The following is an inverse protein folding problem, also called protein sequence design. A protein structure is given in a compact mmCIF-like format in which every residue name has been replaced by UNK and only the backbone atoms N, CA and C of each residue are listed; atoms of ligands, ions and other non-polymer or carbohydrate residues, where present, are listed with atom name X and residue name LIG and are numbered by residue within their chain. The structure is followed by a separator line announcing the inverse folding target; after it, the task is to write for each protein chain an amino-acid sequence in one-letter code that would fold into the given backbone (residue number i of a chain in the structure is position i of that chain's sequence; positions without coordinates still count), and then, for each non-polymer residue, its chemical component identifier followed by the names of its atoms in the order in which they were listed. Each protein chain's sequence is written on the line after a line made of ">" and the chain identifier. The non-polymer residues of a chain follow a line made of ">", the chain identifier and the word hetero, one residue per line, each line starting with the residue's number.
data_IF_180628707563
#
_entry.id   IF_180628707563
#
_cell.length_a   1.000
_cell.length_b   1.000
_cell.length_c   1.000
_cell.angle_alpha   90.00
_cell.angle_beta   90.00
_cell.angle_gamma   90.00
#
_symmetry.space_group_name_H-M   'P 1'
#
loop_
_entity.id
_entity.type
_entity.pdbx_description
1 polymer ?
#
# COMPACT_ATOMS: atom_id res chain seq x y z
N UNK A 1 9.09 1.30 13.19
CA UNK A 1 8.05 1.56 11.78
C UNK A 1 7.32 -0.11 12.03
N UNK A 2 6.44 -0.21 12.41
CA UNK A 2 5.18 -1.14 12.42
C UNK A 2 5.25 -2.02 11.37
N UNK A 3 6.15 -2.97 11.04
CA UNK A 3 5.82 -3.84 9.61
C UNK A 3 5.10 -5.26 9.88
N UNK A 4 4.72 -5.46 11.06
CA UNK A 4 3.54 -6.33 10.99
C UNK A 4 2.74 -5.75 11.70
N UNK A 5 1.37 -6.55 11.88
CA UNK A 5 0.22 -6.16 12.66
C UNK A 5 0.07 -7.13 13.32
N UNK A 6 -0.12 -6.73 15.09
CA UNK A 6 -0.21 -7.27 16.35
C UNK A 6 -1.26 -8.45 16.00
N UNK A 7 -2.25 -7.76 15.08
CA UNK A 7 -3.70 -8.91 15.24
C UNK A 7 -3.36 -10.13 14.21
N UNK A 8 -2.71 -10.16 13.08
CA UNK A 8 -2.54 -10.97 11.88
C UNK A 8 -1.84 -11.52 11.76
N UNK A 9 -0.57 -10.96 12.01
CA UNK A 9 1.08 -11.22 11.85
C UNK A 9 1.43 -10.71 10.43
N UNK A 10 0.07 -10.04 9.58
CA UNK A 10 0.76 -9.58 8.17
C UNK A 10 1.25 -8.42 8.02
N UNK A 11 2.52 -8.36 7.08
CA UNK A 11 2.97 -7.36 6.97
C UNK A 11 1.73 -5.83 6.54
N UNK A 12 2.74 -4.86 6.98
CA UNK A 12 1.86 -3.21 7.08
C UNK A 12 2.37 -2.66 5.65
N UNK A 13 1.84 -1.56 5.71
CA UNK A 13 2.39 -1.01 3.96
C UNK A 13 2.39 0.44 4.69
N UNK A 14 3.33 1.37 3.87
CA UNK A 14 3.39 2.21 4.16
C UNK A 14 2.10 2.95 3.32
N UNK A 15 1.36 4.26 4.10
CA UNK A 15 0.42 5.00 3.15
C UNK A 15 0.63 6.56 3.44
N UNK A 16 1.16 7.06 2.39
CA UNK A 16 1.45 8.68 2.87
C UNK A 16 -0.40 9.11 2.82
N UNK A 17 -0.39 10.17 3.88
CA UNK A 17 -1.88 11.05 4.04
C UNK A 17 -1.42 12.13 3.57
N UNK A 18 -1.77 12.58 2.41
CA UNK A 18 -2.00 14.46 1.84
C UNK A 18 -2.32 14.94 3.14
N UNK A 19 -3.61 14.99 3.29
CA UNK A 19 -4.50 16.07 4.62
C UNK A 19 -3.29 16.11 5.63
N UNK A 20 -2.61 15.17 6.37
CA UNK A 20 -2.01 15.64 7.01
C UNK A 20 -0.31 15.48 7.23
N UNK A 21 -0.07 15.27 5.85
CA UNK A 21 1.36 14.70 5.54
C UNK A 21 2.15 14.00 6.07
N UNK A 22 1.49 12.97 6.93
CA UNK A 22 2.50 11.85 7.84
C UNK A 22 1.54 10.84 6.77
N UNK A 23 2.96 10.05 7.30
CA UNK A 23 2.67 8.23 6.81
C UNK A 23 2.23 7.59 7.91
N UNK A 24 1.08 6.72 7.33
CA UNK A 24 0.35 5.44 8.40
C UNK A 24 0.73 4.17 7.55
N UNK A 25 0.95 2.99 8.39
CA UNK A 25 0.72 1.90 8.47
C UNK A 25 -0.41 0.93 8.15
N UNK A 26 -0.98 0.85 7.32
CA UNK A 26 -2.28 -0.18 6.83
C UNK A 26 -2.01 -1.47 6.81
N UNK A 27 -2.82 -1.78 7.48
CA UNK A 27 -2.91 -3.44 7.92
C UNK A 27 -4.21 -4.04 6.32
N UNK A 28 -3.36 -4.16 5.23
CA UNK A 28 -4.91 -4.30 4.79
C UNK A 28 -6.00 -5.64 5.16
N UNK A 29 -5.62 -6.62 5.75
CA UNK A 29 -6.33 -7.20 6.17
C UNK A 29 -7.17 -7.20 7.53
N UNK A 30 -6.44 -6.55 8.35
CA UNK A 30 -7.39 -5.76 9.47
C UNK A 30 -7.89 -4.74 9.12
N UNK A 31 -7.78 -3.81 7.81
CA UNK A 31 -8.09 -2.79 7.72
C UNK A 31 -7.90 -1.37 8.91
N UNK A 32 -6.69 -1.77 9.38
CA UNK A 32 -6.20 -0.72 10.69
C UNK A 32 -5.35 0.08 10.18
N UNK A 33 -5.00 1.20 10.23
CA UNK A 33 -4.35 2.14 10.61
C UNK A 33 -3.42 2.52 11.72
N UNK A 34 -1.70 2.36 11.80
CA UNK A 34 -1.23 2.65 12.59
C UNK A 34 0.22 3.91 12.56
N UNK A 35 0.59 4.30 13.53
CA UNK A 35 1.48 5.49 13.59
C UNK A 35 3.61 4.99 13.46
N UNK A 36 3.93 5.46 13.74
CA UNK A 36 5.12 5.07 13.63
C UNK A 36 5.51 4.57 15.30
N UNK A 37 4.92 4.33 15.87
CA UNK A 37 4.94 3.89 17.68
C UNK A 37 3.91 3.19 17.65
N UNK A 38 3.73 2.59 16.60
CA UNK A 38 2.71 1.20 16.44
C UNK A 38 1.47 1.01 17.54
N UNK A 39 0.84 2.15 17.58
CA UNK A 39 -0.80 2.49 17.89
C UNK A 39 -2.13 2.72 16.96
N UNK A 40 -2.40 2.10 17.34
CA UNK A 40 -3.85 1.97 16.22
C UNK A 40 -4.42 3.19 16.49
N UNK A 41 -4.84 4.33 15.18
CA UNK A 41 -4.79 5.44 15.16
C UNK A 41 -6.23 5.24 14.86
N UNK A 42 -6.68 4.53 13.64
CA UNK A 42 -8.10 4.47 13.26
C UNK A 42 -8.50 2.77 11.79
N UNK A 43 -9.52 2.82 11.91
CA UNK A 43 -10.01 1.67 10.64
C UNK A 43 -10.23 3.12 9.37
N UNK A 44 -9.79 2.08 8.09
CA UNK A 44 -9.75 2.45 7.23
C UNK A 44 -10.93 2.66 6.63
N UNK A 45 -11.78 4.07 5.98
CA UNK A 45 -13.27 3.55 6.02
C UNK A 45 -13.71 3.13 4.59
N UNK A 46 -14.72 2.60 4.27
CA UNK A 46 -15.06 2.06 3.01
C UNK A 46 -15.10 2.59 1.97
N UNK A 47 -15.59 4.01 2.07
CA UNK A 47 -15.43 5.14 1.04
C UNK A 47 -13.36 4.83 0.65
N UNK A 48 -12.11 5.03 1.47
CA UNK A 48 -11.14 4.99 1.47
C UNK A 48 -10.55 3.91 0.12
N UNK A 49 -11.09 2.58 0.37
CA UNK A 49 -11.22 1.07 -0.21
C UNK A 49 -11.82 1.03 -1.24
N UNK A 50 -12.66 2.21 -1.38
CA UNK A 50 -13.66 2.32 -2.66
C UNK A 50 -12.60 3.25 -3.99
N UNK A 51 -12.14 4.02 -3.49
CA UNK A 51 -11.58 4.75 -4.56
C UNK A 51 -9.90 4.32 -4.32
N UNK A 52 -9.31 3.61 -3.88
CA UNK A 52 -8.17 2.65 -4.05
C UNK A 52 -8.55 1.34 -5.00
N UNK A 53 -9.50 0.83 -4.98
CA UNK A 53 -10.32 -0.17 -5.90
C UNK A 53 -10.58 0.55 -7.28
N UNK A 54 -10.86 1.66 -7.13
CA UNK A 54 -11.33 2.73 -8.56
C UNK A 54 -9.67 2.92 -9.16
N UNK A 55 -8.85 3.39 -8.19
CA UNK A 55 -7.38 3.81 -8.99
C UNK A 55 -6.98 2.52 -9.36
N UNK A 56 -7.16 1.32 -9.23
CA UNK A 56 -6.30 0.01 -9.57
C UNK A 56 -7.50 -0.45 -11.17
N UNK A 57 -8.82 -0.36 -11.22
CA UNK A 57 -9.08 -0.01 -12.28
C UNK A 57 -8.98 0.87 -13.41
N UNK A 58 -8.96 2.43 -13.01
CA UNK A 58 -8.45 3.12 -14.07
C UNK A 58 -6.50 2.23 -14.50
N UNK A 59 -6.10 2.08 -13.23
CA UNK A 59 -5.05 1.70 -13.93
C UNK A 59 -4.47 0.56 -14.70
N UNK A 60 -5.18 -0.05 -14.44
CA UNK A 60 -5.41 -1.27 -15.43
C UNK A 60 -6.20 -1.25 -16.96
N UNK A 61 -6.82 0.07 -17.07
CA UNK A 61 -7.63 0.40 -18.27
C UNK A 61 -6.54 1.25 -18.99
N UNK A 62 -5.66 1.96 -18.59
CA UNK A 62 -5.08 2.88 -19.22
C UNK A 62 -3.50 2.31 -19.48
N UNK A 63 -2.99 1.37 -18.36
CA UNK A 63 -1.68 0.68 -18.75
C UNK A 63 -1.73 0.07 -20.64
N UNK A 64 -0.85 0.59 -21.50
CA UNK A 64 -0.31 -0.01 -22.68
C UNK A 64 0.86 -0.76 -22.25
N UNK A 65 0.95 -2.18 -21.88
CA UNK A 65 2.42 -2.72 -21.39
C UNK A 65 2.95 -3.26 -22.63
N UNK A 66 3.66 -2.25 -23.69
CA UNK A 66 4.73 -3.71 -24.40
C UNK A 66 4.89 -5.08 -24.05
N UNK A 67 4.70 -5.88 -24.61
CA UNK A 67 4.77 -7.12 -24.24
C UNK A 67 6.61 -7.35 -24.82
N UNK A 68 7.50 -6.73 -23.86
CA UNK A 68 9.20 -6.27 -24.25
C UNK A 68 9.43 -7.39 -23.49
N UNK A 69 10.07 -8.51 -23.13
CA UNK A 69 10.64 -9.47 -22.45
C UNK A 69 11.65 -8.38 -21.88
N UNK A 70 11.76 -8.54 -20.74
CA UNK A 70 12.77 -7.87 -19.57
C UNK A 70 13.65 -8.48 -19.70
N UNK A 71 14.81 -8.51 -20.00
CA UNK A 71 16.19 -9.04 -20.09
C UNK A 71 17.08 -8.70 -19.05
N UNK A 72 17.48 -9.59 -18.17
CA UNK A 72 18.68 -9.66 -17.11
C UNK A 72 19.96 -8.58 -17.73
N UNK A 73 20.05 -7.85 -17.91
CA UNK A 73 21.27 -6.93 -17.65
C UNK A 73 22.29 -8.11 -17.26
N UNK A 74 24.04 -8.62 -18.33
CA UNK A 74 24.39 -9.59 -17.14
C UNK A 74 25.64 -8.07 -16.53
N UNK A 75 25.60 -7.98 -15.02
CA UNK A 75 26.37 -7.57 -14.60
C UNK A 75 28.30 -7.54 -15.49
N UNK A 76 28.35 -6.25 -15.09
CA UNK A 76 29.76 -5.89 -15.72
C UNK A 76 31.08 -6.64 -14.81
N UNK A 77 31.67 -7.45 -15.22
CA UNK A 77 32.48 -7.91 -13.84
C UNK A 77 33.95 -6.67 -13.86
#
# INVERSE_FOLDING_TARGET
>A
MPLFCKQCNSRRLPEHHEAEKQTMWLCKKCENFVDMEDTIIREQTDEERQEVKRKLKEFEKTINFQDEKMIRRKGVN
#
